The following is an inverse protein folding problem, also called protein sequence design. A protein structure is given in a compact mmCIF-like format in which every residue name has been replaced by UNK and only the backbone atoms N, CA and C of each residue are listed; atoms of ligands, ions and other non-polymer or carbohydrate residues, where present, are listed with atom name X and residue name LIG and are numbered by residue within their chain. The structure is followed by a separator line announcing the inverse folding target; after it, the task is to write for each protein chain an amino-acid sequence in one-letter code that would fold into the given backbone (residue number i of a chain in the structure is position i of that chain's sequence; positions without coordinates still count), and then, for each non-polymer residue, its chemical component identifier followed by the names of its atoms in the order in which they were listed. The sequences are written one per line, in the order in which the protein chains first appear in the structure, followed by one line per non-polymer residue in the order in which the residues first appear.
data_IF_623085095839
#
_entry.id   IF_623085095839
#
_cell.length_a   1.000
_cell.length_b   1.000
_cell.length_c   1.000
_cell.angle_alpha   90.00
_cell.angle_beta   90.00
_cell.angle_gamma   90.00
#
_symmetry.space_group_name_H-M   'P 1'
#
loop_
_entity.id
_entity.type
_entity.pdbx_description
1 polymer ?
#
# COMPACT_ATOMS: atom_id res chain seq x y z
N UNK A 1 13.89 -14.77 9.12
CA UNK A 1 13.25 -14.40 7.80
C UNK A 1 12.13 -13.45 7.99
N UNK A 2 12.84 -12.04 7.28
CA UNK A 2 11.45 -10.87 7.33
C UNK A 2 10.24 -11.43 6.83
N UNK A 3 9.26 -11.53 7.54
CA UNK A 3 7.31 -11.73 6.81
C UNK A 3 7.59 -11.00 5.59
N UNK A 4 7.04 -11.00 4.41
CA UNK A 4 6.90 -9.39 3.79
C UNK A 4 5.62 -9.36 3.70
N UNK A 5 5.65 -7.89 3.76
CA UNK A 5 4.78 -6.84 4.06
C UNK A 5 3.97 -7.17 2.61
N UNK A 6 1.92 -7.37 3.00
CA UNK A 6 1.43 -7.85 1.82
C UNK A 6 0.44 -6.29 2.13
N UNK A 7 0.28 -5.82 0.53
CA UNK A 7 -0.47 -5.18 0.46
C UNK A 7 -1.22 -5.24 -0.49
N UNK A 8 -2.90 -5.54 -0.20
CA UNK A 8 -4.08 -5.76 -1.60
C UNK A 8 -4.65 -4.45 -1.54
N UNK A 9 -4.95 -4.03 -2.81
CA UNK A 9 -5.90 -2.81 -2.53
C UNK A 9 -7.46 -3.30 -3.27
N UNK A 10 -7.92 -4.38 -2.86
CA UNK A 10 -8.92 -5.10 -3.36
C UNK A 10 -9.43 -6.61 -1.87
N UNK A 11 -10.77 -6.65 -1.75
CA UNK A 11 -10.49 -7.40 -0.52
C UNK A 11 -10.92 -8.64 -1.38
N UNK A 12 -11.12 -10.37 -0.78
CA UNK A 12 -11.42 -11.50 -1.35
C UNK A 12 -12.80 -11.08 -1.68
N UNK A 13 -13.87 -10.61 -0.43
CA UNK A 13 -15.15 -10.91 -0.83
C UNK A 13 -15.46 -9.46 -2.40
N UNK A 14 -15.15 -8.54 -2.17
CA UNK A 14 -15.10 -7.94 -3.69
C UNK A 14 -14.61 -8.75 -4.77
N UNK A 15 -13.62 -9.04 -5.16
CA UNK A 15 -13.28 -9.45 -5.79
C UNK A 15 -14.23 -11.50 -6.21
N UNK A 16 -15.09 -11.98 -5.34
CA UNK A 16 -15.38 -12.90 -5.55
C UNK A 16 -17.13 -12.30 -5.85
N UNK A 17 -17.47 -11.01 -5.52
CA UNK A 17 -18.91 -10.33 -5.81
C UNK A 17 -18.34 -9.94 -7.21
N UNK A 18 -17.68 -9.45 -7.60
CA UNK A 18 -17.11 -9.37 -9.09
C UNK A 18 -17.45 -10.32 -9.89
N UNK A 19 -16.90 -11.56 -9.36
CA UNK A 19 -16.92 -12.99 -10.52
C UNK A 19 -18.48 -13.50 -10.26
N UNK A 20 -19.05 -13.31 -9.36
CA UNK A 20 -20.39 -14.00 -9.16
C UNK A 20 -20.19 -15.28 -8.60
N UNK A 21 -18.92 -15.43 -7.58
CA UNK A 21 -18.44 -16.66 -6.78
C UNK A 21 -18.86 -16.55 -5.82
N UNK A 22 -19.44 -17.43 -4.91
CA UNK A 22 -19.24 -17.80 -3.29
C UNK A 22 -18.80 -18.68 -3.13
N UNK A 23 -18.79 -19.55 -3.82
CA UNK A 23 -17.57 -20.92 -3.31
C UNK A 23 -16.52 -20.87 -2.74
N UNK A 24 -15.85 -21.54 -2.09
CA UNK A 24 -14.47 -20.82 -0.75
C UNK A 24 -13.64 -21.76 -1.87
N UNK A 25 -14.02 -22.67 -2.37
CA UNK A 25 -12.87 -23.33 -3.56
C UNK A 25 -11.98 -22.92 -4.25
N UNK A 26 -12.33 -21.68 -4.65
CA UNK A 26 -11.69 -20.95 -5.61
C UNK A 26 -10.17 -19.30 -4.57
N UNK A 27 -10.70 -19.81 -3.73
CA UNK A 27 -10.29 -18.35 -2.74
C UNK A 27 -8.66 -18.15 -2.66
N UNK A 28 -8.31 -19.76 -2.94
CA UNK A 28 -6.37 -19.53 -2.66
C UNK A 28 -6.08 -19.18 -4.51
N UNK A 29 -6.75 -19.11 -4.83
CA UNK A 29 -6.35 -18.44 -6.33
C UNK A 29 -6.71 -17.14 -6.68
N UNK A 30 -7.89 -16.69 -6.09
CA UNK A 30 -8.04 -15.57 -6.31
C UNK A 30 -7.47 -14.83 -5.56
N UNK A 31 -7.09 -15.09 -4.13
CA UNK A 31 -6.16 -14.28 -3.20
C UNK A 31 -4.72 -14.20 -4.10
N UNK A 32 -4.17 -15.04 -5.25
CA UNK A 32 -2.77 -15.01 -5.77
C UNK A 32 -3.31 -14.18 -6.44
N UNK A 33 -4.40 -13.92 -7.17
CA UNK A 33 -4.49 -13.09 -7.92
C UNK A 33 -4.94 -11.60 -7.98
N UNK A 34 -5.45 -11.27 -6.52
CA UNK A 34 -5.44 -9.74 -6.11
C UNK A 34 -3.97 -9.77 -6.18
N UNK A 35 -3.07 -10.21 -5.13
CA UNK A 35 -1.53 -9.92 -4.68
C UNK A 35 -1.61 -9.29 -6.13
N UNK A 36 -1.28 -10.07 -7.21
CA UNK A 36 -0.52 -10.29 -8.11
C UNK A 36 -1.00 -9.05 -8.88
N UNK A 37 -1.93 -8.78 -8.94
CA UNK A 37 -2.85 -7.37 -9.69
C UNK A 37 -1.98 -6.52 -8.54
N UNK A 38 -2.48 -6.49 -7.54
CA UNK A 38 -1.84 -5.24 -6.53
C UNK A 38 -0.05 -4.75 -6.53
N UNK A 39 0.43 -5.72 -6.75
CA UNK A 39 1.82 -5.98 -7.17
C UNK A 39 2.45 -5.01 -8.71
N UNK A 40 1.05 -5.78 -9.40
CA UNK A 40 1.45 -5.07 -11.21
C UNK A 40 1.10 -3.51 -11.07
N UNK A 41 -0.27 -2.90 -10.11
CA UNK A 41 -0.33 -1.76 -10.18
C UNK A 41 0.97 -0.80 -9.52
N UNK A 42 1.54 -1.05 -8.52
CA UNK A 42 2.16 -0.54 -7.99
C UNK A 42 4.02 -0.32 -8.38
N UNK A 43 4.09 -1.73 -9.03
CA UNK A 43 5.39 -1.91 -10.35
C UNK A 43 5.02 -0.87 -11.36
N UNK A 44 4.06 -0.73 -11.72
CA UNK A 44 3.04 0.41 -12.98
C UNK A 44 3.84 1.56 -12.80
N UNK A 45 3.01 1.76 -11.85
CA UNK A 45 2.56 3.43 -11.40
C UNK A 45 4.03 3.73 -10.67
N UNK A 46 5.10 3.31 -9.93
CA UNK A 46 6.40 3.36 -9.39
C UNK A 46 5.75 3.65 -7.73
N UNK A 47 4.45 3.53 -7.62
CA UNK A 47 4.11 4.07 -6.10
C UNK A 47 3.64 3.23 -5.36
N UNK A 48 3.79 3.28 -3.98
CA UNK A 48 2.78 2.46 -2.99
C UNK A 48 1.98 3.40 -2.50
N UNK A 49 0.45 2.65 -2.85
CA UNK A 49 -0.84 3.32 -1.97
C UNK A 49 -0.92 3.41 -0.51
N UNK A 50 -0.25 1.97 -0.19
CA UNK A 50 -0.78 2.54 1.54
C UNK A 50 0.43 3.06 2.22
N UNK A 51 -0.09 3.11 2.94
CA UNK A 51 0.63 4.36 3.95
C UNK A 51 2.11 3.30 4.50
N UNK A 52 2.85 3.69 4.74
CA UNK A 52 4.28 2.86 4.86
C UNK A 52 5.28 3.71 5.84
N UNK A 53 5.32 3.11 7.07
CA UNK A 53 6.47 3.42 8.27
C UNK A 53 7.69 2.78 7.95
N UNK A 54 8.71 4.02 7.61
CA UNK A 54 10.13 3.81 6.69
C UNK A 54 11.16 5.19 6.81
N UNK A 55 12.25 4.56 7.00
CA UNK A 55 13.63 5.22 7.24
C UNK A 55 13.81 5.37 5.88
N UNK A 56 14.51 6.56 5.12
CA UNK A 56 14.84 6.81 3.60
C UNK A 56 16.15 7.37 3.73
N UNK A 57 16.97 6.56 2.92
CA UNK A 57 18.28 7.48 2.83
C UNK A 57 18.66 8.69 1.61
N UNK A 58 19.11 9.68 1.65
CA UNK A 58 19.22 10.61 0.25
C UNK A 58 20.40 11.37 0.30
N UNK A 59 20.78 11.26 -0.91
CA UNK A 59 22.36 11.70 -0.97
C UNK A 59 21.99 13.47 -0.75
N UNK A 60 23.12 13.98 -0.03
CA UNK A 60 22.95 15.51 0.13
C UNK A 60 23.12 15.97 -1.20
N UNK A 61 21.71 17.06 -1.93
CA UNK A 61 21.68 17.86 -2.99
C UNK A 61 22.74 18.93 -3.19
N UNK A 62 23.71 19.12 -4.20
CA UNK A 62 24.39 20.80 -4.52
C UNK A 62 23.99 21.61 -5.50
N UNK A 63 24.08 22.74 -5.32
CA UNK A 63 23.86 23.69 -6.60
C UNK A 63 21.82 23.68 -6.67
N UNK A 64 20.99 22.65 -5.58
CA UNK A 64 19.77 23.47 -5.84
C UNK A 64 19.52 24.69 -5.13
N UNK A 65 18.55 25.29 -5.87
CA UNK A 65 18.16 26.35 -5.04
C UNK A 65 17.19 26.30 -3.85
N UNK A 66 17.47 26.32 -2.24
CA UNK A 66 17.31 26.16 -1.25
C UNK A 66 17.07 25.26 -0.56
N UNK A 67 18.59 24.28 -1.22
CA UNK A 67 18.61 23.07 -0.57
C UNK A 67 17.43 21.64 -1.24
N UNK A 68 16.88 22.08 -2.27
CA UNK A 68 15.95 21.48 -2.62
C UNK A 68 16.12 19.75 -2.82
N UNK A 69 15.54 19.14 -2.12
CA UNK A 69 15.62 17.23 -2.19
C UNK A 69 14.32 16.88 -2.39
N UNK A 70 14.30 16.30 -3.95
CA UNK A 70 13.62 15.38 -4.50
C UNK A 70 13.63 14.32 -3.89
N UNK A 71 12.74 13.81 -3.40
CA UNK A 71 12.40 12.47 -2.51
C UNK A 71 12.15 11.30 -3.36
N UNK A 72 11.74 11.21 -4.73
CA UNK A 72 11.11 10.09 -5.82
C UNK A 72 9.94 9.47 -5.07
N UNK A 73 10.29 9.58 -4.06
CA UNK A 73 8.96 8.98 -3.40
C UNK A 73 7.57 9.79 -2.58
N UNK A 74 6.49 9.24 -2.42
CA UNK A 74 5.26 9.86 -1.83
C UNK A 74 5.52 9.86 -0.39
N UNK A 75 6.02 11.01 -0.10
CA UNK A 75 5.93 11.44 1.67
C UNK A 75 4.48 11.73 2.51
N UNK A 76 3.60 10.99 3.02
CA UNK A 76 2.81 11.61 3.85
C UNK A 76 2.89 12.28 4.82
N UNK A 77 4.14 11.81 5.71
CA UNK A 77 4.35 12.70 7.12
C UNK A 77 6.07 12.39 7.43
N UNK A 78 6.59 13.18 8.29
CA UNK A 78 7.78 13.22 8.55
C UNK A 78 7.55 13.04 10.13
N UNK A 79 8.16 11.95 10.93
CA UNK A 79 8.77 12.04 12.34
C UNK A 79 9.71 12.49 12.36
N UNK A 80 10.84 12.26 11.61
CA UNK A 80 12.49 13.25 11.35
C UNK A 80 12.79 13.06 10.59
N UNK A 81 13.77 14.29 10.49
CA UNK A 81 14.74 14.86 9.41
C UNK A 81 15.98 14.99 10.17
N UNK A 82 16.89 14.20 9.37
CA UNK A 82 18.40 14.55 10.13
C UNK A 82 19.44 14.64 8.73
N UNK A 83 20.16 15.52 8.98
CA UNK A 83 21.49 15.65 7.82
C UNK A 83 22.76 15.67 9.13
N UNK A 84 23.97 14.61 8.35
CA UNK A 84 25.02 13.95 9.12
C UNK A 84 25.21 14.20 10.37
N UNK A 85 23.78 13.26 10.94
CA UNK A 85 23.93 13.18 12.47
C UNK A 85 23.08 14.53 13.30
N UNK A 86 22.94 15.51 12.72
CA UNK A 86 22.01 16.61 13.14
C UNK A 86 20.83 16.21 13.13
N UNK A 87 19.81 16.74 13.58
CA UNK A 87 18.39 16.71 13.60
C UNK A 87 17.87 17.71 13.47
N UNK A 88 17.03 17.97 12.06
CA UNK A 88 16.64 19.26 11.83
C UNK A 88 14.92 19.59 12.31
N UNK A 89 14.99 20.91 13.14
CA UNK A 89 13.75 21.48 13.54
C UNK A 89 12.65 21.25 11.98
N UNK A 90 11.30 21.64 12.81
CA UNK A 90 10.14 21.17 11.76
C UNK A 90 9.92 22.42 11.23
N UNK A 91 10.58 23.30 11.70
CA UNK A 91 10.55 24.88 11.53
C UNK A 91 11.78 25.16 10.14
N UNK A 92 12.71 24.08 9.87
CA UNK A 92 14.25 24.47 9.30
C UNK A 92 13.61 24.27 8.03
N UNK A 93 12.73 23.83 7.59
CA UNK A 93 12.42 23.49 6.39
C UNK A 93 11.11 23.62 6.17
N UNK A 94 10.50 22.99 4.38
CA UNK A 94 8.89 23.17 4.03
C UNK A 94 8.87 21.88 3.25
N UNK A 95 7.66 21.14 3.40
CA UNK A 95 7.46 20.26 2.37
C UNK A 95 6.36 20.63 1.47
N UNK A 96 6.99 19.97 0.04
CA UNK A 96 6.23 20.61 -0.74
C UNK A 96 5.14 19.36 -1.78
N UNK A 97 4.30 19.36 -2.13
CA UNK A 97 3.43 20.64 -3.02
C UNK A 97 3.15 20.97 -1.15
N UNK A 98 3.11 22.43 -0.73
CA UNK A 98 2.81 23.18 0.41
C UNK A 98 1.11 22.94 0.84
N UNK A 99 0.54 22.04 2.31
CA UNK A 99 -0.31 22.13 2.85
C UNK A 99 -1.04 20.47 2.04
N UNK A 100 -0.22 19.95 1.05
CA UNK A 100 -1.13 18.87 0.57
C UNK A 100 -0.41 17.13 0.58
N UNK A 101 -0.45 16.62 1.03
CA UNK A 101 0.21 15.11 1.00
C UNK A 101 -0.01 14.56 -0.21
N UNK A 102 0.40 13.94 -0.73
CA UNK A 102 1.93 13.35 -0.75
C UNK A 102 2.87 14.40 -0.87
N UNK A 103 3.97 14.50 -0.11
CA UNK A 103 4.58 15.51 -0.41
C UNK A 103 6.22 14.72 -1.19
N UNK A 104 6.79 15.87 -2.26
CA UNK A 104 7.65 14.69 -3.23
C UNK A 104 9.15 15.91 -2.57
N UNK A 105 8.86 16.97 -2.25
CA UNK A 105 10.12 17.77 -2.06
C UNK A 105 10.29 18.31 -0.89
N UNK A 106 11.81 18.39 -0.55
CA UNK A 106 11.72 19.18 0.90
C UNK A 106 12.83 20.50 0.60
N UNK A 107 12.15 21.54 1.10
CA UNK A 107 13.24 22.81 1.09
C UNK A 107 13.84 23.09 2.39
N UNK A 108 14.92 23.51 2.50
CA UNK A 108 14.97 24.15 3.52
C UNK A 108 14.82 25.33 3.80
N UNK A 109 14.64 26.15 4.91
CA UNK A 109 14.54 27.66 4.83
C UNK A 109 15.68 28.53 4.70
N UNK A 110 15.33 29.83 3.79
CA UNK A 110 16.03 30.44 3.00
C UNK A 110 17.25 31.05 3.85
N UNK A 111 17.55 31.06 5.32
CA UNK A 111 18.65 31.22 6.13
C UNK A 111 19.38 30.30 6.36
N UNK A 112 19.18 29.00 5.66
CA UNK A 112 20.15 27.70 5.99
C UNK A 112 20.03 27.10 5.02
N UNK A 113 20.11 27.22 3.73
CA UNK A 113 20.16 26.68 2.19
C UNK A 113 21.08 25.38 1.85
N UNK A 114 21.90 25.04 3.00
CA UNK A 114 22.75 24.06 2.86
C UNK A 114 22.52 22.43 3.73
N UNK A 115 22.60 21.38 3.40
CA UNK A 115 22.79 20.49 3.94
C UNK A 115 23.78 20.13 4.47
N UNK A 116 24.23 19.54 5.66
CA UNK A 116 25.10 19.27 6.14
C UNK A 116 25.91 17.72 5.81
N UNK A 117 27.16 17.99 5.57
CA UNK A 117 27.86 16.66 5.31
C UNK A 117 29.53 16.89 6.01
N UNK A 118 29.69 15.89 6.57
CA UNK A 118 31.49 15.56 7.03
C UNK A 118 32.19 15.27 5.95
N UNK A 119 31.92 13.95 5.52
CA UNK A 119 32.72 13.23 4.65
C UNK A 119 31.94 12.66 3.30
N UNK A 120 30.90 12.46 3.06
CA UNK A 120 30.18 12.17 2.06
C UNK A 120 28.81 12.89 2.07
N UNK A 121 28.61 12.92 1.01
CA UNK A 121 27.33 13.61 0.28
C UNK A 121 25.97 12.50 0.23
N UNK A 122 26.93 11.00 -0.05
CA UNK A 122 26.04 10.16 0.04
C UNK A 122 25.33 9.34 0.93
N UNK A 123 24.00 9.34 1.07
CA UNK A 123 23.19 8.54 2.74
C UNK A 123 23.20 9.95 3.23
N UNK A 124 23.65 10.84 3.18
CA UNK A 124 23.56 12.44 4.26
C UNK A 124 22.42 12.59 5.17
N UNK A 125 21.39 12.33 4.02
CA UNK A 125 20.31 12.86 4.45
C UNK A 125 19.22 11.26 5.00
N UNK A 126 18.88 11.76 6.26
CA UNK A 126 17.72 10.22 6.59
C UNK A 126 16.71 11.03 7.04
N UNK A 127 15.33 10.55 6.57
CA UNK A 127 14.10 10.69 6.79
C UNK A 127 13.46 9.61 7.20
N UNK A 128 12.68 9.93 8.59
CA UNK A 128 11.85 8.58 9.25
C UNK A 128 10.51 9.08 8.63
N UNK A 129 9.70 8.61 8.59
CA UNK A 129 8.17 9.40 8.36
C UNK A 129 7.70 7.86 7.71
N UNK A 130 6.39 8.82 7.31
CA UNK A 130 5.17 7.67 6.65
C UNK A 130 5.13 7.99 5.50
N UNK A 131 5.24 6.67 4.33
CA UNK A 131 5.02 7.14 3.02
C UNK A 131 4.43 6.14 2.45
N UNK A 132 3.97 6.81 1.10
CA UNK A 132 2.79 6.04 0.18
C UNK A 132 1.94 7.63 -0.26
N UNK A 133 0.83 7.05 -1.04
CA UNK A 133 0.21 8.08 -2.01
C UNK A 133 -1.13 8.33 -0.71
N UNK A 134 -1.63 8.01 0.05
CA UNK A 134 -2.74 8.54 0.74
C UNK A 134 -2.75 7.21 2.04
N UNK A 135 -2.78 8.08 3.14
CA UNK A 135 -3.38 7.58 4.64
C UNK A 135 -4.63 7.42 4.52
N UNK A 136 -5.73 6.72 4.08
CA UNK A 136 -7.32 7.30 4.45
C UNK A 136 -7.25 5.65 4.96
N UNK A 137 -8.56 5.87 5.84
CA UNK A 137 -9.14 5.09 7.23
C UNK A 137 -10.44 5.52 7.90
N UNK A 138 -11.22 4.47 7.08
CA UNK A 138 -12.85 3.86 7.96
C UNK A 138 -12.80 3.53 9.46
N UNK A 139 -13.47 3.61 10.34
CA UNK A 139 -13.95 3.18 11.05
C UNK A 139 -14.74 2.08 10.55
N UNK A 140 -14.54 0.71 10.78
CA UNK A 140 -15.45 -0.92 10.72
C UNK A 140 -16.47 -0.66 11.29
N UNK A 141 -16.44 0.08 12.43
CA UNK A 141 -17.66 -0.57 13.42
C UNK A 141 -17.68 -1.67 14.45
N UNK A 142 -16.42 -2.00 14.15
CA UNK A 142 -15.88 -3.70 15.20
C UNK A 142 -15.04 -2.97 16.09
N UNK A 143 -15.21 -3.71 17.54
CA UNK A 143 -14.01 -3.02 18.09
C UNK A 143 -12.99 -4.39 18.71
N UNK A 144 -11.97 -4.28 19.25
CA UNK A 144 -11.29 -5.54 20.03
C UNK A 144 -12.26 -6.09 20.97
N UNK A 145 -12.56 -7.47 21.28
CA UNK A 145 -13.39 -8.28 22.03
C UNK A 145 -12.45 -8.74 22.62
N UNK A 146 -11.55 -8.35 23.55
CA UNK A 146 -10.68 -8.91 24.29
C UNK A 146 -9.43 -7.77 24.21
N UNK A 147 -8.19 -7.94 25.13
CA UNK A 147 -7.55 -6.91 25.18
C UNK A 147 -5.92 -7.93 24.26
N UNK A 148 -5.57 -7.69 22.88
CA UNK A 148 -4.51 -8.54 22.45
C UNK A 148 -3.24 -8.02 22.51
N UNK A 149 -3.10 -8.91 24.03
CA UNK A 149 -1.99 -8.89 25.03
C UNK A 149 -0.58 -9.53 24.73
N UNK A 150 -0.66 -10.09 23.47
CA UNK A 150 0.60 -10.23 22.92
C UNK A 150 1.40 -10.01 21.42
N UNK A 151 2.56 -9.63 21.43
CA UNK A 151 2.67 -8.49 20.34
C UNK A 151 3.25 -9.72 18.95
N UNK A 152 3.05 -11.28 19.28
CA UNK A 152 3.50 -12.19 18.65
C UNK A 152 2.21 -12.93 18.12
N UNK A 153 0.96 -12.68 18.75
CA UNK A 153 -0.33 -13.34 18.39
C UNK A 153 -0.71 -12.90 17.07
N UNK A 154 -1.24 -14.05 16.31
CA UNK A 154 -1.63 -14.16 15.11
C UNK A 154 -2.83 -14.01 14.94
N UNK A 155 -3.99 -14.15 15.98
CA UNK A 155 -5.29 -14.03 16.16
C UNK A 155 -5.68 -12.99 17.11
N UNK A 156 -6.35 -12.34 16.59
CA UNK A 156 -7.72 -11.85 17.78
C UNK A 156 -9.37 -11.89 17.85
N UNK A 157 -10.07 -11.26 18.39
CA UNK A 157 -11.70 -11.84 18.37
C UNK A 157 -12.03 -10.00 18.28
N UNK A 158 -12.76 -9.65 17.23
CA UNK A 158 -13.48 -9.01 16.41
C UNK A 158 -14.70 -9.03 18.10
N UNK A 159 -15.36 -7.53 17.95
CA UNK A 159 -16.66 -7.38 18.26
C UNK A 159 -17.82 -7.79 17.31
N UNK A 160 -17.84 -7.99 15.80
CA UNK A 160 -18.42 -8.73 14.91
C UNK A 160 -17.25 -8.52 13.87
N UNK A 161 -17.03 -9.85 13.88
CA UNK A 161 -16.03 -10.28 12.47
C UNK A 161 -16.66 -9.74 11.22
N UNK A 162 -18.07 -10.31 11.22
CA UNK A 162 -18.77 -9.80 9.56
C UNK A 162 -18.54 -8.74 9.05
N UNK A 163 -17.95 -6.95 10.24
CA UNK A 163 -17.49 -6.25 9.23
C UNK A 163 -16.22 -6.37 8.78
N UNK A 164 -15.39 -7.25 9.03
CA UNK A 164 -13.73 -7.28 8.71
C UNK A 164 -13.75 -8.79 7.64
N UNK A 165 -13.15 -8.26 6.33
CA UNK A 165 -12.99 -9.00 5.37
C UNK A 165 -11.72 -9.01 5.16
N UNK A 166 -11.56 -10.65 4.55
CA UNK A 166 -10.09 -10.85 3.88
C UNK A 166 -9.19 -10.22 3.04
N UNK A 167 -7.46 -10.19 3.35
CA UNK A 167 -7.28 -8.69 2.73
C UNK A 167 -7.42 -7.73 3.07
N UNK A 168 -7.98 -7.16 3.87
CA UNK A 168 -7.45 -6.10 4.36
C UNK A 168 -6.55 -5.46 5.17
N UNK A 169 -6.45 -4.27 4.94
CA UNK A 169 -5.05 -3.74 6.40
C UNK A 169 -5.78 -2.58 7.01
N UNK A 170 -6.01 -3.70 8.28
CA UNK A 170 -6.26 -2.73 9.41
C UNK A 170 -5.24 -2.26 10.55
N UNK A 171 -5.91 -0.86 10.68
CA UNK A 171 -5.38 0.00 11.88
C UNK A 171 -5.99 -0.25 13.13
N UNK A 172 -5.17 -0.86 14.28
CA UNK A 172 -5.23 -0.97 15.37
C UNK A 172 -4.20 0.47 16.20
N UNK A 173 -4.69 1.17 16.92
CA UNK A 173 -4.01 2.58 17.33
C UNK A 173 -2.71 3.36 16.30
N UNK A 174 -1.87 2.41 16.59
CA UNK A 174 -0.73 2.65 15.58
C UNK A 174 -0.03 1.47 14.55
N UNK A 175 -0.53 0.33 14.52
CA UNK A 175 -0.21 -0.93 14.35
C UNK A 175 -0.99 -1.35 13.36
N UNK A 176 -0.64 -1.69 12.02
CA UNK A 176 -0.81 -2.18 10.75
C UNK A 176 -1.17 -3.65 10.73
N UNK A 177 -2.00 -4.06 10.85
CA UNK A 177 -2.03 -5.18 10.44
C UNK A 177 -3.09 -5.79 9.15
N UNK A 178 -2.41 -6.79 8.41
CA UNK A 178 -3.09 -7.30 7.27
C UNK A 178 -3.77 -8.68 7.26
N UNK A 179 -5.49 -8.60 7.13
CA UNK A 179 -6.38 -9.93 7.29
C UNK A 179 -5.91 -11.13 6.48
N UNK A 180 -5.58 -11.87 6.88
CA UNK A 180 -5.53 -13.25 5.66
C UNK A 180 -6.94 -14.22 6.02
N UNK A 181 -7.42 -14.22 7.56
CA UNK A 181 -8.90 -14.98 7.32
C UNK A 181 -9.36 -14.71 8.69
N UNK A 182 -10.61 -14.99 8.38
CA UNK A 182 -12.20 -14.41 8.63
C UNK A 182 -12.85 -15.99 9.22
N UNK A 183 -13.11 -16.07 10.61
CA UNK A 183 -13.83 -17.41 10.75
C UNK A 183 -14.73 -16.87 11.67
N UNK A 184 -15.65 -16.41 12.02
CA UNK A 184 -17.29 -16.31 12.92
C UNK A 184 -16.33 -14.46 13.08
N UNK A 185 -16.03 -14.62 15.23
CA UNK A 185 -15.31 -13.22 15.39
C UNK A 185 -13.52 -13.27 15.76
N UNK A 186 -13.64 -14.57 15.24
CA UNK A 186 -11.95 -14.22 14.87
C UNK A 186 -11.17 -14.49 13.65
N UNK A 187 -10.59 -13.22 13.95
CA UNK A 187 -9.47 -12.50 12.84
C UNK A 187 -8.42 -13.27 12.91
N UNK A 188 -7.52 -13.95 12.11
CA UNK A 188 -6.20 -13.95 11.51
C UNK A 188 -5.69 -13.28 10.86
N UNK A 189 -4.77 -12.57 11.31
CA UNK A 189 -3.85 -11.13 10.91
C UNK A 189 -2.47 -11.74 10.76
N UNK A 190 -1.63 -10.92 9.62
CA UNK A 190 -0.04 -11.04 9.86
C UNK A 190 -0.06 -9.23 10.62
N UNK A 191 1.30 -9.92 11.66
CA UNK A 191 0.92 -7.92 12.69
C UNK A 191 2.44 -7.51 12.29
N UNK A 192 2.52 -6.40 12.54
CA UNK A 192 3.48 -5.42 12.00
C UNK A 192 3.34 -5.03 10.87
N UNK A 193 2.34 -4.76 9.94
CA UNK A 193 2.55 -4.84 8.27
C UNK A 193 3.06 -3.08 8.22
N UNK A 194 3.49 -3.21 7.13
CA UNK A 194 4.31 -1.61 5.95
C UNK A 194 4.93 -1.24 7.13
N UNK A 195 5.66 -1.47 7.61
CA UNK A 195 6.91 -1.42 9.01
C UNK A 195 6.35 -0.76 10.03
N UNK A 196 5.29 -1.05 10.16
CA UNK A 196 4.61 -0.74 11.93
C UNK A 196 5.44 -1.85 12.91
N UNK A 197 5.64 -1.49 14.16
CA UNK A 197 6.06 -2.33 14.86
C UNK A 197 4.52 -3.14 15.78
N UNK A 198 4.56 -4.75 15.83
CA UNK A 198 3.19 -5.09 16.76
C UNK A 198 3.59 -4.95 17.80
N UNK A 199 2.18 -4.29 18.30
CA UNK A 199 2.39 -3.74 19.93
C UNK A 199 1.01 -4.53 20.52
N UNK A 200 0.74 -4.12 21.76
CA UNK A 200 -0.63 -4.81 22.59
C UNK A 200 -1.41 -3.47 22.83
N UNK A 201 -2.78 -4.32 22.30
CA UNK A 201 -3.70 -3.56 22.36
C UNK A 201 -4.82 -3.95 22.99
N UNK A 202 -5.65 -2.62 23.85
CA UNK A 202 -6.88 -2.91 25.09
C UNK A 202 -7.68 -3.17 24.12
N UNK A 203 -8.63 -4.12 25.47
CA UNK A 203 -10.08 -4.29 24.98
C UNK A 203 -11.00 -3.22 24.80
N UNK A 204 -11.93 -3.15 23.46
CA UNK A 204 -12.52 -2.11 22.94
C UNK A 204 -12.23 -0.86 22.15
N UNK A 205 -9.90 -1.56 22.15
CA UNK A 205 -9.66 -0.85 20.67
C UNK A 205 -10.58 -0.62 19.39
N UNK A 206 -10.71 0.39 18.75
CA UNK A 206 -11.59 0.77 17.59
C UNK A 206 -10.31 -0.16 16.45
N UNK A 207 -10.86 -0.95 15.47
CA UNK A 207 -10.52 -1.33 14.31
C UNK A 207 -11.07 -0.28 13.05
N UNK A 208 -10.14 0.13 12.09
CA UNK A 208 -9.92 0.64 11.51
C UNK A 208 -9.63 0.03 10.30
N UNK A 209 -9.89 0.14 8.93
CA UNK A 209 -9.30 0.20 7.43
C UNK A 209 -9.19 0.89 6.93
N UNK A 210 -7.92 0.61 5.77
CA UNK A 210 -7.48 1.32 5.23
C UNK A 210 -8.27 1.05 3.64
N UNK A 211 -8.63 2.60 3.19
CA UNK A 211 -9.13 2.83 2.05
C UNK A 211 -8.45 3.45 0.92
N UNK A 212 -8.36 2.30 -0.49
CA UNK A 212 -7.19 2.64 -1.34
C UNK A 212 -8.06 3.89 -1.99
N UNK A 213 -7.48 4.46 -2.77
CA UNK A 213 -8.07 5.31 -3.99
C UNK A 213 -8.97 4.35 -4.99
N UNK A 214 -10.31 5.09 -5.52
CA UNK A 214 -11.05 4.13 -5.77
C UNK A 214 -10.18 3.88 -7.12
N UNK A 215 -9.68 4.82 -7.93
CA UNK A 215 -8.91 4.25 -9.47
C UNK A 215 -8.01 2.84 -9.01
N UNK A 216 -7.17 3.13 -7.87
CA UNK A 216 -6.04 1.88 -7.80
C UNK A 216 -7.08 0.73 -7.48
N UNK A 217 -8.73 0.94 -6.61
CA UNK A 217 -9.16 -0.55 -6.28
C UNK A 217 -9.54 -0.80 -7.38
N UNK A 218 -10.57 -0.14 -8.58
CA UNK A 218 -11.13 -0.29 -9.73
C UNK A 218 -9.94 -1.05 -10.58
N UNK A 219 -8.92 -0.83 -10.48
CA UNK A 219 -8.15 -1.23 -11.79
C UNK A 219 -7.18 -3.03 -11.07
N UNK A 220 -7.08 -2.96 -9.92
CA UNK A 220 -6.74 -4.19 -9.64
C UNK A 220 -8.38 -5.07 -9.84
N UNK A 221 -9.22 -4.78 -9.29
CA UNK A 221 -10.29 -5.59 -9.17
C UNK A 221 -11.08 -5.77 -11.05
N UNK A 222 -10.87 -5.24 -12.03
CA UNK A 222 -10.68 -5.26 -12.75
C UNK A 222 -9.31 -6.81 -13.47
N UNK A 223 -8.49 -6.29 -13.20
CA UNK A 223 -6.98 -6.64 -13.52
C UNK A 223 -7.50 -8.36 -13.00
N UNK A 224 -7.42 -8.41 -11.67
CA UNK A 224 -7.40 -9.54 -11.47
C UNK A 224 -8.74 -10.60 -11.74
N UNK A 225 -9.60 -9.92 -11.81
CA UNK A 225 -10.73 -10.68 -12.63
C UNK A 225 -10.84 -10.92 -13.69
N UNK A 226 -10.31 -10.55 -14.70
CA UNK A 226 -9.91 -10.65 -16.10
C UNK A 226 -8.80 -11.86 -15.99
N UNK A 227 -7.52 -11.84 -15.55
CA UNK A 227 -6.45 -12.36 -15.18
C UNK A 227 -7.21 -14.10 -14.80
N UNK A 228 -8.11 -14.24 -13.69
CA UNK A 228 -8.32 -14.95 -12.66
C UNK A 228 -9.32 -16.36 -14.20
N UNK A 229 -10.19 -15.04 -14.88
CA UNK A 229 -11.26 -15.66 -16.09
C UNK A 229 -10.40 -16.11 -17.32
N UNK A 230 -9.26 -15.35 -17.56
CA UNK A 230 -8.40 -15.68 -18.93
C UNK A 230 -7.23 -16.94 -18.30
N UNK A 231 -7.47 -17.36 -17.04
CA UNK A 231 -6.20 -18.29 -16.39
C UNK A 231 -6.43 -19.99 -17.54
N UNK A 232 -7.34 -19.87 -17.95
CA UNK A 232 -7.95 -21.10 -18.95
C UNK A 232 -7.68 -21.32 -20.27
N UNK A 233 -7.53 -20.24 -20.56
CA UNK A 233 -7.17 -19.76 -22.32
C UNK A 233 -5.72 -19.47 -21.91
N UNK A 234 -4.74 -19.83 -21.46
CA UNK A 234 -3.31 -19.44 -21.70
C UNK A 234 -3.02 -20.59 -22.49
N UNK A 235 -2.29 -19.76 -23.89
CA UNK A 235 -1.88 -20.69 -24.97
C UNK A 235 -2.85 -20.65 -25.84
N UNK A 236 -3.96 -20.42 -26.46
CA UNK A 236 -4.43 -20.38 -27.06
C UNK A 236 -4.93 -19.35 -28.11
N UNK A 237 -4.23 -19.08 -29.26
CA UNK A 237 -4.29 -18.19 -29.88
C UNK A 237 -5.33 -17.71 -30.70
N UNK A 238 -6.33 -18.47 -31.41
CA UNK A 238 -7.15 -18.76 -31.60
C UNK A 238 -8.14 -19.96 -31.00
N UNK A 239 -9.24 -19.88 -31.61
CA UNK A 239 -10.33 -21.03 -31.92
C UNK A 239 -11.40 -20.78 -32.90
N UNK A 240 -11.53 -21.95 -33.81
CA UNK A 240 -12.45 -21.65 -35.17
C UNK A 240 -13.61 -22.80 -34.42
N UNK A 241 -14.84 -22.37 -34.84
CA UNK A 241 -15.98 -22.85 -34.45
C UNK A 241 -16.92 -22.88 -36.07
N UNK A 242 -16.83 -23.63 -36.83
CA UNK A 242 -17.88 -23.35 -38.11
C UNK A 242 -17.08 -21.73 -38.76
N UNK A 243 -17.89 -21.06 -38.89
CA UNK A 243 -17.56 -20.00 -39.48
C UNK A 243 -17.10 -18.93 -38.59
N UNK A 244 -17.22 -18.98 -37.47
CA UNK A 244 -16.62 -18.49 -36.52
C UNK A 244 -15.17 -18.46 -35.71
N UNK A 245 -14.57 -17.48 -36.15
CA UNK A 245 -13.24 -17.54 -35.37
C UNK A 245 -12.81 -16.66 -34.27
N UNK A 246 -12.36 -16.63 -33.02
CA UNK A 246 -11.96 -15.90 -31.90
C UNK A 246 -10.54 -16.28 -31.85
N UNK A 247 -9.98 -14.59 -32.22
CA UNK A 247 -8.65 -14.54 -31.90
C UNK A 247 -8.50 -13.91 -30.48
N UNK A 248 -7.32 -15.01 -29.39
CA UNK A 248 -7.10 -14.24 -28.54
C UNK A 248 -5.61 -13.46 -28.51
N UNK A 249 -5.48 -12.24 -27.08
CA UNK A 249 -4.59 -11.72 -27.06
C UNK A 249 -3.36 -12.43 -26.78
N UNK A 250 -1.96 -12.50 -26.89
CA UNK A 250 -1.03 -13.17 -26.20
C UNK A 250 -0.68 -12.58 -25.14
N UNK A 251 -0.22 -13.07 -23.83
CA UNK A 251 -0.19 -12.74 -22.80
C UNK A 251 -1.13 -12.89 -21.89
N UNK A 252 -0.91 -11.99 -20.71
CA UNK A 252 -1.63 -11.60 -19.74
C UNK A 252 -2.21 -10.44 -20.24
N UNK A 253 -3.82 -10.08 -20.50
CA UNK A 253 -4.34 -8.58 -21.18
C UNK A 253 -4.37 -7.95 -19.85
N UNK A 254 -4.47 -6.79 -20.22
CA UNK A 254 -4.57 -5.44 -19.57
C UNK A 254 -5.18 -4.78 -20.09
N UNK A 255 -6.25 -3.97 -19.53
CA UNK A 255 -7.50 -3.29 -20.61
C UNK A 255 -6.95 -1.97 -20.62
N UNK A 256 -7.39 -1.19 -21.77
CA UNK A 256 -6.92 -0.06 -21.90
C UNK A 256 -7.31 0.75 -20.90
N UNK A 257 -8.42 0.69 -20.62
CA UNK A 257 -9.06 1.38 -19.19
C UNK A 257 -7.95 1.36 -17.93
N UNK A 258 -7.49 0.19 -17.99
CA UNK A 258 -6.78 0.22 -16.22
C UNK A 258 -5.24 0.91 -16.75
N UNK A 259 -4.91 0.45 -18.04
CA UNK A 259 -3.52 1.49 -19.00
C UNK A 259 -3.85 2.92 -18.77
N UNK A 260 -4.77 3.27 -18.42
CA UNK A 260 -5.02 5.11 -18.84
C UNK A 260 -5.27 5.83 -17.50
N UNK A 261 -5.63 4.73 -16.76
CA UNK A 261 -5.93 4.92 -15.24
C UNK A 261 -4.58 5.08 -14.47
N UNK A 262 -4.06 4.23 -14.75
CA UNK A 262 -2.14 3.92 -14.22
C UNK A 262 -1.48 4.81 -14.63
N UNK A 263 -1.94 5.35 -15.72
CA UNK A 263 -1.17 6.37 -16.07
C UNK A 263 -1.15 7.56 -15.63
N UNK A 264 -2.47 8.14 -15.58
CA UNK A 264 -2.80 9.14 -14.61
C UNK A 264 -1.93 9.12 -13.31
N UNK A 265 -1.85 8.08 -12.83
CA UNK A 265 -1.46 7.87 -11.19
C UNK A 265 0.10 7.61 -10.70
N UNK A 266 0.98 7.66 -12.26
CA UNK A 266 2.21 7.76 -12.19
C UNK A 266 2.93 9.11 -12.27
N UNK A 267 3.98 9.03 -11.22
CA UNK A 267 4.37 10.25 -11.06
C UNK A 267 4.89 10.93 -12.62
N UNK A 268 4.94 12.06 -12.99
CA UNK A 268 5.29 13.22 -14.08
C UNK A 268 6.71 13.26 -13.13
N UNK A 269 7.63 12.82 -13.76
CA UNK A 269 8.97 12.61 -13.27
C UNK A 269 9.94 14.35 -13.20
#
# INVERSE_FOLDING_TARGET
MAVRDRRWYVSLDALKNELGITATTHDAKLKRYIERASAYVERVTGRTFHPVTATRYFDAPVGTPRGALYLGDDLLSVTSITDDGGALTATSYFLYPLNRPPYRRVELLATSDTWTFTDSRQQAIIIVGTWGYSASYDDTGATLNGALSSTTAATFTASDGSLIEVGWSLLIDSEQLFVTGVSSNTVTVQRGNNGTTAATHSTGATIYRYVPEPDVTEAVVLLAALWYQWRDMGGIQSQRIGDYAVTYVDGWPVPEIVRDTLARLTPLV
#
